data_IF_084407421853
#
_entry.id   IF_084407421853
#
_cell.length_a   1.000
_cell.length_b   1.000
_cell.length_c   1.000
_cell.angle_alpha   90.00
_cell.angle_beta   90.00
_cell.angle_gamma   90.00
#
_symmetry.space_group_name_H-M   'P 1'
#
loop_
_entity.id
_entity.type
_entity.pdbx_description
1 polymer ?
#
# COMPACT_ATOMS: atom_id res chain seq x y z
N UNK A 1 -7.49 1.70 13.25
CA UNK A 1 -8.01 3.04 12.03
C UNK A 1 -7.18 2.58 10.80
N UNK A 2 -7.52 2.29 9.98
CA UNK A 2 -6.65 1.78 8.80
C UNK A 2 -6.34 3.18 8.04
N UNK A 3 -4.71 3.28 7.66
CA UNK A 3 -4.28 4.38 7.00
C UNK A 3 -3.95 4.21 5.50
N UNK A 4 -3.92 5.06 4.22
CA UNK A 4 -3.68 4.53 3.11
C UNK A 4 -1.87 4.85 3.34
N UNK A 5 -0.91 3.70 2.73
CA UNK A 5 0.19 3.76 2.89
C UNK A 5 0.74 4.73 1.64
N UNK A 6 0.08 5.42 1.02
CA UNK A 6 0.88 6.47 -0.13
C UNK A 6 0.59 7.65 0.86
N UNK A 7 -1.01 7.97 0.87
CA UNK A 7 -1.39 9.28 0.98
C UNK A 7 -1.57 9.77 2.61
N UNK A 8 -1.30 8.78 3.48
CA UNK A 8 -1.87 8.73 5.02
C UNK A 8 -3.35 9.24 5.49
N UNK A 9 -4.30 9.95 4.70
CA UNK A 9 -5.78 9.32 4.69
C UNK A 9 -6.02 8.23 5.21
N UNK A 10 -7.03 8.54 6.30
CA UNK A 10 -8.01 7.63 6.83
C UNK A 10 -8.93 6.98 5.97
N UNK A 11 -8.80 5.30 5.63
CA UNK A 11 -9.63 4.93 5.20
C UNK A 11 -10.66 4.33 5.83
N UNK A 12 -12.04 4.70 5.71
CA UNK A 12 -13.34 4.19 5.54
C UNK A 12 -13.18 2.82 5.15
N UNK A 13 -13.44 1.50 6.44
CA UNK A 13 -13.13 0.70 6.46
C UNK A 13 -14.98 -0.25 6.00
N UNK A 14 -16.07 0.79 5.72
CA UNK A 14 -17.73 0.55 6.16
C UNK A 14 -17.42 0.44 4.24
N UNK A 15 -16.50 1.44 3.49
CA UNK A 15 -16.90 1.05 2.10
C UNK A 15 -15.34 -0.07 1.18
N UNK A 16 -15.33 -0.49 0.27
CA UNK A 16 -14.56 -1.00 -0.36
C UNK A 16 -13.28 -0.51 -0.57
N UNK A 17 -11.79 -1.11 -0.44
CA UNK A 17 -10.69 0.18 -0.42
C UNK A 17 -10.01 -0.70 -1.05
N UNK A 18 -8.75 -0.28 -1.68
CA UNK A 18 -7.95 -0.97 -2.76
C UNK A 18 -6.21 -1.16 -1.89
N UNK A 19 -6.31 -2.96 -1.60
CA UNK A 19 -5.48 -3.03 -1.22
C UNK A 19 -4.60 -4.44 -1.97
N UNK A 20 -2.73 -4.60 -1.21
CA UNK A 20 -2.18 -4.79 -1.80
C UNK A 20 -1.50 -6.37 -0.91
N UNK A 21 -0.52 -7.14 -1.12
CA UNK A 21 0.59 -7.54 -0.41
C UNK A 21 1.51 -8.16 -1.33
N UNK A 22 2.86 -7.76 -0.77
CA UNK A 22 4.28 -7.51 -1.49
C UNK A 22 5.40 -8.54 -0.26
N UNK A 23 5.97 -9.85 -1.04
CA UNK A 23 7.19 -10.30 -0.35
C UNK A 23 8.16 -8.90 -0.03
N UNK A 24 8.38 -9.24 0.59
CA UNK A 24 9.85 -8.74 1.06
C UNK A 24 11.61 -9.33 0.65
N UNK A 25 12.38 -8.77 0.92
CA UNK A 25 13.65 -9.52 0.46
C UNK A 25 13.93 -10.72 1.85
N UNK A 26 13.35 -10.56 2.33
CA UNK A 26 13.26 -11.73 3.57
C UNK A 26 12.23 -12.69 3.44
N UNK A 27 11.50 -12.65 2.74
CA UNK A 27 10.22 -13.18 1.73
C UNK A 27 9.16 -13.44 3.10
N UNK A 28 8.86 -11.99 4.19
CA UNK A 28 8.18 -11.62 5.02
C UNK A 28 6.63 -10.98 4.06
N UNK A 29 5.65 -11.42 4.14
CA UNK A 29 4.56 -11.02 3.84
C UNK A 29 4.22 -9.55 4.42
N UNK A 30 4.29 -8.39 3.27
CA UNK A 30 3.95 -6.84 3.71
C UNK A 30 2.27 -7.07 2.94
N UNK A 31 1.24 -6.51 4.05
CA UNK A 31 0.12 -5.88 3.35
C UNK A 31 0.13 -4.34 3.44
N UNK A 32 -0.44 -3.77 2.43
CA UNK A 32 -0.66 -2.27 2.42
C UNK A 32 -2.25 -1.92 1.86
N UNK A 33 -3.09 -0.96 2.54
CA UNK A 33 -4.17 -0.52 2.23
C UNK A 33 -3.63 0.90 1.30
N UNK A 34 -4.94 1.34 0.29
CA UNK A 34 -5.22 2.24 0.26
C UNK A 34 -6.76 2.78 0.08
N UNK A 35 -6.30 4.05 -0.40
CA UNK A 35 -7.54 4.46 -0.23
C UNK A 35 -8.42 4.81 -1.88
N UNK A 36 -7.56 4.67 -2.59
CA UNK A 36 -8.01 4.56 -4.36
C UNK A 36 -6.84 3.39 -4.93
N UNK A 37 -7.21 3.07 -6.23
CA UNK A 37 -6.25 2.39 -7.12
C UNK A 37 -5.22 3.36 -7.78
N UNK A 38 -5.66 4.49 -7.48
CA UNK A 38 -4.67 5.70 -8.16
C UNK A 38 -3.30 5.77 -6.79
N UNK A 39 -3.37 5.88 -5.39
CA UNK A 39 -2.57 5.59 -4.73
C UNK A 39 -1.81 4.12 -4.44
N UNK A 40 -2.13 2.99 -4.87
CA UNK A 40 -1.87 1.94 -5.22
C UNK A 40 -1.03 1.69 -6.27
N UNK A 41 -1.27 2.47 -7.42
CA UNK A 41 -0.33 2.38 -8.54
C UNK A 41 1.00 3.36 -8.36
N UNK A 42 0.26 4.80 -7.82
CA UNK A 42 1.52 5.39 -7.24
C UNK A 42 2.74 5.21 -6.57
N UNK A 43 2.09 4.14 -5.53
CA UNK A 43 3.23 3.31 -4.65
C UNK A 43 3.74 2.41 -5.00
N UNK A 44 3.17 1.35 -5.76
CA UNK A 44 4.22 0.66 -6.56
C UNK A 44 4.99 0.78 -8.20
N UNK A 45 4.61 2.05 -8.68
CA UNK A 45 5.35 2.49 -9.81
C UNK A 45 6.79 2.93 -9.54
N UNK A 46 6.85 3.84 -7.94
CA UNK A 46 7.80 4.02 -7.58
C UNK A 46 9.07 2.95 -7.60
N UNK A 47 10.19 3.14 -8.19
CA UNK A 47 10.83 1.81 -8.38
C UNK A 47 11.56 1.81 -6.62
N UNK A 48 10.88 0.82 -5.79
CA UNK A 48 11.78 0.56 -4.50
C UNK A 48 12.80 0.96 -4.61
N UNK A 49 13.50 1.81 -3.53
CA UNK A 49 14.55 2.08 -3.67
C UNK A 49 15.30 0.78 -2.93
N UNK A 50 15.59 -0.18 -3.65
CA UNK A 50 16.54 -1.54 -3.07
C UNK A 50 17.18 -0.50 -2.33
N UNK A 51 17.57 -0.40 -0.89
CA UNK A 51 18.08 -0.32 0.08
C UNK A 51 18.81 -1.11 -0.32
N UNK A 52 20.93 -0.60 -0.30
CA UNK A 52 22.10 -1.45 -0.93
C UNK A 52 22.29 -1.74 0.31
#
# INVERSE_FOLDING_TARGET
MTFCTNCGDVIDRSEWYSFAARRDGDGTLQTYAFCSEKCRSEYFDEPIAADN
#
